data_IF_091411552385
#
_entry.id   IF_091411552385
#
_cell.length_a   1.000
_cell.length_b   1.000
_cell.length_c   1.000
_cell.angle_alpha   90.00
_cell.angle_beta   90.00
_cell.angle_gamma   90.00
#
_symmetry.space_group_name_H-M   'P 1'
#
loop_
_entity.id
_entity.type
_entity.pdbx_description
1 polymer ?
#
# COMPACT_ATOMS: atom_id res chain seq x y z
N UNK A 1 -32.79 -10.58 -29.52
CA UNK A 1 -31.57 -9.71 -29.07
C UNK A 1 -32.07 -8.19 -28.68
N UNK A 2 -32.28 -7.92 -27.22
CA UNK A 2 -32.83 -6.85 -27.48
C UNK A 2 -31.44 -6.14 -26.03
N UNK A 3 -31.48 -5.02 -26.75
CA UNK A 3 -29.68 -4.78 -26.19
C UNK A 3 -30.67 -3.64 -25.17
N UNK A 4 -30.43 -3.46 -23.66
CA UNK A 4 -30.57 -2.28 -22.65
C UNK A 4 -29.98 -1.18 -22.40
N UNK A 5 -29.94 -0.12 -22.87
CA UNK A 5 -29.21 0.84 -21.96
C UNK A 5 -29.68 1.07 -20.75
N UNK A 6 -28.40 1.43 -19.96
CA UNK A 6 -28.92 1.82 -18.65
C UNK A 6 -28.03 3.06 -18.66
N UNK A 7 -28.99 3.82 -17.91
CA UNK A 7 -28.83 4.98 -17.61
C UNK A 7 -28.47 5.59 -16.75
N UNK A 8 -26.90 6.22 -16.21
CA UNK A 8 -26.05 6.36 -15.32
C UNK A 8 -26.96 7.52 -14.74
N UNK A 9 -27.47 8.01 -13.33
CA UNK A 9 -27.98 8.87 -13.06
C UNK A 9 -26.93 9.60 -11.95
N UNK A 10 -26.36 10.25 -12.17
CA UNK A 10 -25.27 10.67 -11.29
C UNK A 10 -26.19 11.77 -9.83
N UNK A 11 -26.15 11.25 -8.59
CA UNK A 11 -27.08 11.88 -7.65
C UNK A 11 -25.33 12.76 -7.39
N UNK A 12 -25.28 14.01 -6.75
CA UNK A 12 -24.29 15.34 -6.70
C UNK A 12 -25.16 15.27 -5.16
N UNK A 13 -24.49 14.50 -3.82
CA UNK A 13 -24.76 14.81 -2.93
C UNK A 13 -23.82 15.81 -2.22
N UNK A 14 -24.67 16.96 -2.16
CA UNK A 14 -24.05 18.58 -1.16
C UNK A 14 -24.04 18.15 0.36
N UNK A 15 -23.21 18.00 0.51
CA UNK A 15 -22.50 18.48 1.90
C UNK A 15 -22.34 19.75 2.52
N UNK A 16 -23.54 19.99 3.85
CA UNK A 16 -23.48 21.52 4.15
C UNK A 16 -22.69 21.25 5.56
N UNK A 17 -21.62 22.30 5.04
CA UNK A 17 -21.09 22.76 6.21
C UNK A 17 -21.78 23.43 7.51
N UNK A 18 -21.62 23.05 8.88
CA UNK A 18 -22.29 23.89 9.87
C UNK A 18 -20.97 25.21 10.14
N UNK A 19 -22.27 25.97 9.84
CA UNK A 19 -21.98 27.52 10.27
C UNK A 19 -21.32 27.82 11.72
N UNK A 20 -19.71 27.60 12.05
CA UNK A 20 -19.52 28.91 12.90
C UNK A 20 -19.61 30.12 12.94
N UNK A 21 -20.54 30.55 14.25
CA UNK A 21 -20.77 31.86 14.40
C UNK A 21 -19.85 32.16 15.10
N UNK A 22 -19.35 33.38 14.28
CA UNK A 22 -17.87 34.33 15.20
C UNK A 22 -18.78 35.04 16.06
N UNK A 23 -17.20 35.12 17.40
CA UNK A 23 -17.42 35.50 18.75
C UNK A 23 -17.55 37.04 18.10
N UNK A 24 -18.05 38.14 18.89
CA UNK A 24 -17.80 39.40 18.89
C UNK A 24 -16.71 40.26 19.41
N UNK A 25 -15.44 40.27 18.52
CA UNK A 25 -14.09 41.02 18.78
C UNK A 25 -14.26 41.88 19.91
N UNK A 26 -13.72 41.43 21.29
CA UNK A 26 -12.99 42.18 22.26
C UNK A 26 -11.99 43.05 22.40
N UNK A 27 -11.71 44.11 22.33
CA UNK A 27 -10.84 45.15 22.31
C UNK A 27 -9.92 45.43 23.38
N UNK A 28 -9.06 44.96 23.60
CA UNK A 28 -8.04 44.17 24.91
C UNK A 28 -6.31 44.34 24.64
N UNK A 29 -5.88 45.58 24.99
CA UNK A 29 -4.62 46.18 25.27
C UNK A 29 -3.22 45.25 24.77
N UNK A 30 -2.51 46.01 24.68
CA UNK A 30 -0.69 45.33 24.56
C UNK A 30 -0.34 45.68 25.73
N UNK A 31 0.81 44.15 26.20
CA UNK A 31 1.29 44.23 27.01
C UNK A 31 2.73 43.60 27.11
N UNK A 32 3.71 44.05 26.51
CA UNK A 32 5.47 43.72 26.57
C UNK A 32 5.95 43.04 28.04
N UNK A 33 6.65 42.08 27.97
CA UNK A 33 7.66 41.38 29.17
C UNK A 33 7.97 40.73 28.57
N UNK A 34 10.01 40.73 28.47
CA UNK A 34 10.56 39.57 28.67
C UNK A 34 10.68 39.13 30.27
N UNK A 35 11.27 37.39 30.13
CA UNK A 35 12.08 37.60 31.54
C UNK A 35 12.15 35.82 31.65
N UNK A 36 13.57 35.46 31.30
CA UNK A 36 14.36 34.47 31.38
C UNK A 36 14.37 33.94 33.08
N UNK A 37 13.57 33.08 33.69
CA UNK A 37 14.21 31.76 34.67
C UNK A 37 14.33 30.56 35.24
N UNK A 38 15.00 30.09 35.10
CA UNK A 38 15.88 28.52 35.86
C UNK A 38 14.70 28.30 36.88
N UNK A 39 14.64 27.09 37.32
CA UNK A 39 14.53 26.72 38.92
C UNK A 39 13.99 25.08 38.95
N UNK A 40 14.10 24.10 39.25
CA UNK A 40 14.22 23.03 40.18
C UNK A 40 13.17 23.13 41.49
N UNK A 41 12.53 22.04 41.68
CA UNK A 41 11.99 21.26 42.35
C UNK A 41 10.65 21.33 43.39
N UNK A 42 9.77 20.31 43.51
CA UNK A 42 9.25 19.60 44.70
C UNK A 42 8.92 20.14 45.95
N UNK A 43 7.19 19.98 45.60
CA UNK A 43 6.62 19.88 46.86
C UNK A 43 5.70 19.58 47.51
N UNK A 44 4.79 19.21 47.93
CA UNK A 44 3.03 18.81 48.58
C UNK A 44 2.06 19.76 48.36
N UNK A 45 1.07 19.53 48.66
CA UNK A 45 0.29 20.04 49.06
C UNK A 45 -1.16 19.86 48.91
N UNK A 46 -2.36 19.20 48.72
CA UNK A 46 -3.78 18.96 49.20
C UNK A 46 -4.16 20.63 49.18
N UNK A 47 -5.52 20.93 48.19
CA UNK A 47 -6.81 21.56 48.65
C UNK A 47 -7.77 21.15 46.90
N UNK A 48 -9.24 21.17 47.54
CA UNK A 48 -10.36 21.68 46.68
C UNK A 48 -10.27 22.82 46.04
N UNK A 49 -10.41 23.27 45.25
CA UNK A 49 -11.23 24.31 45.28
C UNK A 49 -12.17 24.03 43.27
N UNK A 50 -13.33 23.94 43.70
CA UNK A 50 -14.58 23.88 42.75
C UNK A 50 -14.94 25.26 42.15
N UNK A 51 -13.72 25.70 40.93
CA UNK A 51 -14.18 26.37 40.06
C UNK A 51 -14.53 25.91 39.26
N UNK A 52 -15.66 26.07 38.40
CA UNK A 52 -16.04 25.56 37.38
C UNK A 52 -16.06 27.17 36.29
N UNK A 53 -14.73 27.57 35.89
CA UNK A 53 -14.75 28.70 35.27
C UNK A 53 -15.07 28.21 33.77
N UNK A 54 -15.61 28.02 32.99
CA UNK A 54 -16.34 27.25 31.88
C UNK A 54 -15.30 28.49 31.14
N UNK A 55 -14.32 27.91 30.44
CA UNK A 55 -13.54 28.65 29.48
C UNK A 55 -14.37 27.67 28.42
N UNK A 56 -14.67 29.11 27.36
CA UNK A 56 -15.43 28.74 26.20
C UNK A 56 -14.19 27.76 25.60
N UNK A 57 -14.66 26.62 25.05
CA UNK A 57 -14.63 25.83 23.92
C UNK A 57 -13.63 26.28 22.79
N UNK A 58 -12.41 26.83 23.11
CA UNK A 58 -11.38 27.54 21.89
C UNK A 58 -11.92 26.45 21.25
N UNK A 59 -11.89 26.88 19.92
CA UNK A 59 -11.76 26.18 18.58
C UNK A 59 -9.77 25.46 18.38
N UNK A 60 -9.76 24.65 18.86
CA UNK A 60 -8.61 24.06 18.64
C UNK A 60 -8.52 24.72 17.58
N UNK A 61 -7.25 25.07 16.68
CA UNK A 61 -6.63 25.00 15.31
C UNK A 61 -7.21 23.61 15.13
N UNK A 62 -7.75 23.58 13.86
CA UNK A 62 -8.55 22.45 12.79
C UNK A 62 -7.17 22.13 12.49
N UNK A 63 -6.69 21.15 12.61
CA UNK A 63 -5.41 20.33 12.77
C UNK A 63 -5.60 20.26 11.16
N UNK A 64 -4.45 21.28 10.54
CA UNK A 64 -4.42 21.45 8.93
C UNK A 64 -3.75 20.00 8.88
N UNK A 65 -4.77 19.45 7.60
CA UNK A 65 -4.09 18.02 7.45
C UNK A 65 -3.06 17.79 6.25
N UNK A 66 -2.35 17.15 6.69
CA UNK A 66 -0.83 16.70 6.17
C UNK A 66 -0.63 17.17 4.30
N UNK A 67 -0.26 17.99 4.26
CA UNK A 67 0.09 18.02 2.84
C UNK A 67 0.63 16.83 2.33
N UNK A 68 -0.20 16.27 1.02
CA UNK A 68 0.10 15.28 0.04
C UNK A 68 1.71 14.83 -0.09
N UNK A 69 2.32 13.94 0.39
CA UNK A 69 3.64 13.70 0.02
C UNK A 69 3.30 13.27 -1.48
N UNK A 70 4.64 13.70 -2.28
CA UNK A 70 4.89 13.13 -3.66
C UNK A 70 5.10 11.88 -3.67
N UNK A 71 4.57 11.02 -4.11
CA UNK A 71 4.70 9.64 -4.08
C UNK A 71 5.90 9.25 -5.53
N UNK A 72 7.06 8.49 -4.78
CA UNK A 72 8.29 8.18 -5.09
C UNK A 72 7.99 6.48 -5.37
N UNK A 73 8.68 6.44 -6.84
CA UNK A 73 9.04 5.35 -7.10
C UNK A 73 9.81 4.37 -6.38
N UNK A 74 9.37 3.22 -6.26
CA UNK A 74 10.67 2.30 -5.54
C UNK A 74 12.13 1.95 -6.36
N UNK A 75 12.58 2.03 -5.82
CA UNK A 75 14.34 1.34 -5.93
C UNK A 75 14.02 -0.18 -6.46
N UNK A 76 14.35 -0.66 -7.19
CA UNK A 76 14.95 -1.79 -7.44
C UNK A 76 15.13 -2.72 -6.63
N UNK A 77 15.84 -2.71 -6.03
CA UNK A 77 16.60 -3.50 -4.44
C UNK A 77 15.46 -3.47 -3.57
N UNK A 78 14.90 -2.64 -3.04
CA UNK A 78 13.73 -2.31 -2.74
C UNK A 78 12.27 -3.73 -2.82
N UNK A 79 11.48 -2.93 -4.07
CA UNK A 79 10.39 -3.62 -4.53
C UNK A 79 11.32 -5.14 -4.67
N UNK A 80 12.68 -5.52 -4.94
CA UNK A 80 12.95 -6.77 -4.41
C UNK A 80 12.78 -7.52 -3.53
N UNK A 81 13.38 -6.68 -2.34
CA UNK A 81 13.56 -6.96 -1.20
C UNK A 81 11.96 -7.22 -0.66
N UNK A 82 11.25 -6.42 -1.13
CA UNK A 82 9.65 -6.57 -0.31
C UNK A 82 8.82 -7.96 -1.42
N UNK A 83 9.04 -7.91 -2.64
CA UNK A 83 8.69 -8.95 -3.12
C UNK A 83 9.58 -10.51 -2.50
N UNK A 84 11.04 -10.69 -2.23
CA UNK A 84 11.41 -11.77 -1.75
C UNK A 84 10.87 -11.96 -0.12
N UNK A 85 10.67 -10.96 0.83
CA UNK A 85 10.10 -10.83 1.78
C UNK A 85 8.24 -11.79 1.86
N UNK A 86 7.55 -10.86 1.19
CA UNK A 86 6.29 -10.99 0.80
C UNK A 86 6.02 -12.33 0.62
N UNK A 87 6.87 -13.01 -0.69
CA UNK A 87 6.71 -14.73 -1.34
C UNK A 87 7.37 -15.18 0.02
N UNK A 88 8.54 -15.20 0.51
CA UNK A 88 8.91 -16.02 1.75
C UNK A 88 10.12 -16.39 0.47
N UNK A 89 11.04 -15.89 -0.28
CA UNK A 89 11.93 -16.58 -1.62
C UNK A 89 13.47 -15.74 -1.07
N UNK A 90 13.83 -16.87 -1.84
CA UNK A 90 15.24 -16.63 -1.66
C UNK A 90 15.95 -15.67 -2.34
N UNK A 91 17.48 -15.01 -2.49
CA UNK A 91 17.61 -14.21 -3.49
C UNK A 91 17.43 -14.35 -4.86
N UNK A 92 17.92 -15.71 -4.74
CA UNK A 92 17.70 -16.30 -6.68
C UNK A 92 16.49 -16.49 -7.18
N UNK A 93 15.70 -16.43 -6.32
CA UNK A 93 14.74 -17.06 -6.43
C UNK A 93 13.38 -15.97 -6.86
N UNK A 94 13.73 -15.05 -6.86
CA UNK A 94 12.60 -13.96 -7.13
C UNK A 94 12.76 -14.48 -8.82
N UNK A 95 13.34 -13.72 -10.00
CA UNK A 95 12.99 -13.84 -11.54
C UNK A 95 14.64 -14.32 -12.08
N UNK A 96 14.55 -15.27 -12.45
CA UNK A 96 16.21 -15.69 -13.57
C UNK A 96 15.51 -15.52 -15.16
N UNK A 97 15.66 -14.43 -15.84
CA UNK A 97 15.76 -14.26 -16.99
C UNK A 97 16.56 -15.36 -18.16
N UNK A 98 16.14 -15.82 -19.06
CA UNK A 98 16.20 -17.19 -19.72
C UNK A 98 16.54 -18.19 -19.28
N UNK A 99 16.67 -18.63 -17.58
CA UNK A 99 17.26 -19.88 -16.51
C UNK A 99 18.71 -19.48 -16.55
N UNK A 100 19.23 -18.07 -17.03
CA UNK A 100 20.88 -18.08 -17.29
C UNK A 100 20.93 -17.16 -15.85
N UNK A 101 20.11 -15.73 -16.14
CA UNK A 101 20.43 -14.12 -15.52
C UNK A 101 19.94 -14.05 -14.33
N UNK A 102 19.91 -13.43 -13.60
CA UNK A 102 19.02 -12.85 -12.47
C UNK A 102 18.70 -11.70 -13.26
N UNK A 103 16.88 -11.31 -13.20
CA UNK A 103 16.57 -10.54 -13.96
C UNK A 103 16.65 -9.38 -13.48
N UNK A 104 17.07 -8.69 -11.94
CA UNK A 104 17.56 -7.12 -11.41
C UNK A 104 18.60 -6.72 -12.72
N UNK A 105 19.45 -7.43 -12.96
CA UNK A 105 20.58 -7.18 -13.60
C UNK A 105 20.16 -6.83 -15.31
N UNK A 106 19.15 -7.97 -16.25
CA UNK A 106 18.63 -7.60 -17.36
C UNK A 106 17.98 -6.12 -17.22
N UNK A 107 16.94 -5.90 -16.15
CA UNK A 107 16.22 -5.39 -16.11
C UNK A 107 16.33 -3.68 -15.32
N UNK A 108 17.81 -3.87 -14.83
CA UNK A 108 18.13 -2.55 -13.73
C UNK A 108 17.72 -1.47 -14.40
N UNK A 109 18.22 -0.94 -15.72
CA UNK A 109 17.84 0.36 -16.35
C UNK A 109 16.48 0.53 -16.49
N UNK A 110 15.46 -0.22 -16.94
CA UNK A 110 14.53 -0.32 -16.79
C UNK A 110 13.45 0.05 -15.70
N UNK A 111 14.59 -0.48 -14.79
CA UNK A 111 13.44 -0.77 -12.79
C UNK A 111 14.25 0.85 -12.25
N UNK A 112 14.83 1.74 -13.08
CA UNK A 112 15.23 2.81 -12.54
C UNK A 112 17.00 3.36 -12.01
N UNK A 113 17.17 2.14 -12.01
CA UNK A 113 18.98 1.90 -11.38
C UNK A 113 19.49 2.59 -12.86
N UNK A 114 21.04 3.05 -12.16
CA UNK A 114 21.95 3.02 -13.01
C UNK A 114 22.98 1.98 -13.20
N UNK A 115 23.75 2.70 -14.37
CA UNK A 115 24.51 1.96 -15.28
C UNK A 115 25.55 2.29 -15.88
N UNK A 116 26.59 2.80 -14.95
CA UNK A 116 28.03 3.33 -15.14
C UNK A 116 28.72 2.91 -16.26
N UNK A 117 29.00 1.47 -16.57
CA UNK A 117 30.14 0.61 -17.20
C UNK A 117 30.11 0.64 -18.65
N UNK A 118 28.33 -0.02 -18.52
CA UNK A 118 28.28 -0.44 -20.02
C UNK A 118 27.64 0.80 -20.61
N UNK A 119 26.47 1.57 -19.88
CA UNK A 119 25.74 2.94 -20.57
C UNK A 119 26.24 3.93 -20.47
N UNK A 120 27.27 4.35 -19.53
CA UNK A 120 27.29 5.22 -19.20
C UNK A 120 26.46 6.41 -18.19
N UNK A 121 25.49 5.83 -17.49
CA UNK A 121 24.34 5.98 -16.63
C UNK A 121 25.18 6.09 -15.43
N UNK A 122 25.59 6.96 -14.98
CA UNK A 122 25.85 7.87 -13.25
C UNK A 122 25.14 8.35 -12.41
N UNK A 123 23.69 8.97 -13.18
CA UNK A 123 22.67 9.08 -12.22
C UNK A 123 21.48 8.24 -12.46
N UNK A 124 20.71 7.67 -11.61
CA UNK A 124 19.57 7.36 -11.73
C UNK A 124 18.30 7.86 -12.58
N UNK A 125 17.96 7.25 -13.43
CA UNK A 125 16.77 8.02 -14.35
C UNK A 125 15.36 8.58 -13.11
N UNK A 126 15.27 10.30 -13.50
CA UNK A 126 14.36 10.65 -12.66
C UNK A 126 12.70 10.07 -12.39
N UNK A 127 12.18 9.58 -13.47
CA UNK A 127 11.56 8.91 -13.56
C UNK A 127 11.00 7.70 -14.31
N UNK A 128 9.89 6.71 -14.03
CA UNK A 128 10.13 5.44 -14.55
C UNK A 128 9.96 5.64 -16.03
N UNK A 129 10.59 4.62 -17.14
CA UNK A 129 10.62 4.44 -18.45
C UNK A 129 9.33 4.21 -19.01
N UNK A 130 8.98 3.72 -20.02
CA UNK A 130 7.57 3.26 -21.01
C UNK A 130 7.85 1.62 -20.60
N UNK A 131 9.07 1.35 -20.34
CA UNK A 131 9.28 -0.44 -20.17
C UNK A 131 9.17 -0.77 -18.85
N UNK A 132 9.32 0.41 -17.92
CA UNK A 132 9.41 0.27 -16.39
C UNK A 132 8.08 -1.13 -15.94
N UNK A 133 6.82 -0.25 -16.33
CA UNK A 133 5.86 -1.95 -15.93
C UNK A 133 5.70 -3.07 -16.38
N UNK A 134 6.26 -3.22 -17.56
CA UNK A 134 6.86 -4.66 -18.23
C UNK A 134 8.02 -5.10 -17.44
N UNK A 135 8.77 -4.47 -16.76
CA UNK A 135 9.66 -4.91 -16.15
C UNK A 135 9.32 -5.39 -15.33
N UNK A 136 8.66 -4.70 -14.33
CA UNK A 136 8.08 -4.76 -12.91
C UNK A 136 7.37 -5.86 -12.80
N UNK A 137 6.06 -6.26 -14.09
CA UNK A 137 5.26 -7.12 -14.24
C UNK A 137 6.40 -8.64 -14.42
N UNK A 138 6.71 -8.74 -15.32
CA UNK A 138 8.19 -9.88 -15.16
C UNK A 138 8.38 -10.06 -13.66
N UNK A 139 9.60 -9.52 -13.44
CA UNK A 139 9.51 -9.89 -11.80
C UNK A 139 8.74 -10.11 -11.13
N UNK A 140 7.60 -9.48 -10.95
CA UNK A 140 6.41 -10.12 -10.47
C UNK A 140 5.82 -11.65 -10.38
N UNK A 141 5.50 -11.69 -11.97
CA UNK A 141 5.54 -12.52 -12.43
C UNK A 141 5.80 -14.24 -12.00
N UNK A 142 7.52 -14.06 -12.63
CA UNK A 142 8.28 -14.74 -12.11
C UNK A 142 8.24 -15.28 -10.31
N UNK A 143 8.22 -14.23 -9.69
CA UNK A 143 8.16 -14.48 -8.50
C UNK A 143 6.86 -15.30 -7.72
N UNK A 144 5.53 -14.89 -7.80
CA UNK A 144 4.27 -15.50 -8.10
C UNK A 144 4.47 -17.02 -9.02
N UNK A 145 4.93 -17.37 -9.56
CA UNK A 145 4.98 -18.67 -10.57
C UNK A 145 6.28 -19.87 -9.43
N UNK A 146 7.43 -18.94 -9.30
CA UNK A 146 8.04 -19.33 -8.25
C UNK A 146 7.54 -19.95 -7.14
N UNK A 147 6.96 -18.95 -5.95
CA UNK A 147 5.95 -19.08 -4.99
C UNK A 147 5.16 -20.21 -4.95
N UNK A 148 4.08 -20.33 -6.42
CA UNK A 148 3.18 -21.28 -6.27
C UNK A 148 4.27 -22.93 -6.16
N UNK A 149 4.99 -22.77 -7.71
CA UNK A 149 5.92 -24.23 -7.85
C UNK A 149 6.16 -24.66 -6.40
N UNK A 150 6.96 -23.85 -5.23
CA UNK A 150 7.48 -24.25 -4.37
C UNK A 150 6.29 -25.04 -3.21
N UNK A 151 5.21 -23.92 -3.03
CA UNK A 151 4.10 -24.55 -1.99
C UNK A 151 3.50 -25.90 -2.70
N UNK A 152 3.65 -26.01 -3.94
CA UNK A 152 2.82 -27.59 -4.81
C UNK A 152 3.87 -28.31 -4.21
N UNK A 153 5.19 -28.48 -4.13
CA UNK A 153 5.92 -29.21 -3.97
C UNK A 153 6.53 -29.42 -2.85
N UNK A 154 6.03 -28.55 -1.69
CA UNK A 154 6.59 -28.72 0.11
C UNK A 154 5.01 -28.72 0.77
N UNK A 155 5.65 -28.09 1.96
CA UNK A 155 4.80 -27.46 3.10
C UNK A 155 4.35 -25.88 2.31
N UNK A 156 2.94 -25.55 2.03
CA UNK A 156 2.81 -24.13 1.73
C UNK A 156 3.40 -23.15 2.65
N UNK A 157 3.34 -22.25 2.68
CA UNK A 157 4.22 -20.92 3.17
C UNK A 157 3.43 -19.95 3.15
N UNK A 158 2.86 -19.65 1.73
CA UNK A 158 2.05 -18.20 1.06
C UNK A 158 0.57 -18.60 0.64
N UNK A 159 0.57 -19.67 0.09
CA UNK A 159 -0.77 -20.13 -0.27
C UNK A 159 -1.26 -21.17 0.49
N UNK A 160 -1.78 -20.62 1.85
CA UNK A 160 -1.97 -21.41 2.91
C UNK A 160 -3.40 -21.67 3.39
N UNK A 161 -4.13 -20.82 2.46
CA UNK A 161 -6.08 -21.01 2.77
C UNK A 161 -6.73 -21.67 1.61
N UNK A 162 -5.56 -21.76 0.41
CA UNK A 162 -5.99 -22.45 -0.68
C UNK A 162 -4.87 -23.55 -0.69
N UNK A 163 -5.57 -24.87 -1.68
CA UNK A 163 -4.71 -26.10 -1.69
C UNK A 163 -4.22 -25.72 -3.52
N UNK A 164 -3.35 -25.46 -4.08
CA UNK A 164 -3.09 -25.25 -5.12
C UNK A 164 -3.29 -26.65 -6.27
N UNK A 165 -3.24 -27.83 -5.49
CA UNK A 165 -3.67 -29.51 -6.17
C UNK A 165 -4.96 -29.61 -5.78
N UNK A 166 -5.35 -28.70 -5.44
CA UNK A 166 -6.75 -29.06 -4.57
C UNK A 166 -7.67 -29.19 -5.98
N UNK A 167 -9.22 -29.38 -4.98
CA UNK A 167 -10.30 -29.11 -6.24
C UNK A 167 -10.61 -27.71 -7.31
N UNK A 168 -11.38 -27.29 -7.94
CA UNK A 168 -11.32 -26.28 -8.58
C UNK A 168 -12.08 -25.14 -7.39
N UNK A 169 -12.18 -24.12 -7.45
CA UNK A 169 -12.51 -22.70 -6.78
C UNK A 169 -13.56 -22.21 -7.19
N UNK A 170 -14.36 -20.97 -6.16
CA UNK A 170 -15.20 -20.69 -6.69
C UNK A 170 -15.45 -19.39 -6.19
N UNK A 171 -15.58 -18.05 -7.14
CA UNK A 171 -15.20 -16.49 -6.31
C UNK A 171 -15.74 -16.60 -5.05
N UNK A 172 -16.96 -17.07 -4.70
CA UNK A 172 -17.60 -17.11 -3.62
C UNK A 172 -16.58 -17.93 -2.40
N UNK A 173 -15.88 -18.69 -2.36
CA UNK A 173 -15.92 -19.22 -1.48
C UNK A 173 -14.90 -18.71 -0.08
N UNK A 174 -15.03 -19.06 1.09
CA UNK A 174 -13.83 -18.41 1.92
C UNK A 174 -12.33 -18.46 2.17
N UNK A 175 -12.15 -19.68 1.28
CA UNK A 175 -10.85 -19.61 1.47
C UNK A 175 -10.32 -19.03 -0.24
N UNK A 176 -10.45 -18.57 -0.42
CA UNK A 176 -10.01 -17.51 -1.82
C UNK A 176 -10.31 -16.48 -1.13
N UNK A 177 -11.11 -15.73 -0.10
CA UNK A 177 -11.18 -14.34 0.70
C UNK A 177 -9.80 -14.23 1.07
N UNK A 178 -9.89 -15.44 2.08
CA UNK A 178 -8.71 -15.49 2.90
C UNK A 178 -7.50 -15.00 2.46
N UNK A 179 -7.08 -16.34 1.33
CA UNK A 179 -5.71 -15.90 0.20
C UNK A 179 -5.52 -14.98 0.16
N UNK A 180 -7.05 -13.74 -0.77
CA UNK A 180 -6.43 -12.70 -1.19
C UNK A 180 -5.99 -11.95 0.26
N UNK A 181 -6.47 -11.63 1.45
CA UNK A 181 -6.30 -11.32 2.43
C UNK A 181 -4.69 -11.82 3.24
N UNK A 182 -4.37 -12.85 2.82
CA UNK A 182 -2.97 -12.97 3.60
C UNK A 182 -1.85 -12.41 2.35
N UNK A 183 -2.40 -12.39 0.89
CA UNK A 183 -1.46 -11.56 -0.39
C UNK A 183 -1.39 -10.16 -0.10
N UNK A 184 -2.20 -9.30 0.53
CA UNK A 184 -2.60 -7.95 0.95
C UNK A 184 -1.93 -7.94 2.09
N UNK A 185 -1.60 -8.78 3.28
CA UNK A 185 -0.89 -8.59 4.47
C UNK A 185 0.53 -8.50 4.12
N UNK A 186 0.67 -9.49 3.33
CA UNK A 186 1.85 -10.21 3.01
C UNK A 186 3.09 -9.08 1.68
N UNK A 187 2.53 -8.42 0.95
CA UNK A 187 3.18 -7.35 -0.16
C UNK A 187 2.61 -6.13 0.11
N UNK A 188 1.37 -6.20 0.85
CA UNK A 188 1.10 -4.07 0.90
C UNK A 188 0.72 -4.03 2.49
N UNK A 189 1.15 -5.13 2.97
CA UNK A 189 1.33 -4.69 5.13
C UNK A 189 -0.22 -3.95 5.22
N UNK A 190 -1.18 -4.17 4.63
CA UNK A 190 -2.79 -4.02 4.83
C UNK A 190 -3.79 -4.47 4.50
N UNK A 191 -5.19 -4.64 5.00
CA UNK A 191 -6.37 -5.43 4.86
C UNK A 191 -6.94 -5.09 3.01
N UNK A 192 -7.21 -5.96 2.27
CA UNK A 192 -8.54 -5.77 1.08
C UNK A 192 -9.18 -5.28 1.63
N UNK A 193 -9.89 -4.02 0.71
CA UNK A 193 -11.03 -3.25 0.68
C UNK A 193 -12.29 -4.05 0.12
N UNK A 194 -13.19 -4.23 0.51
CA UNK A 194 -14.53 -5.32 -0.32
C UNK A 194 -14.44 -4.89 -1.70
N UNK A 195 -14.22 -4.45 -2.33
CA UNK A 195 -14.41 -4.27 -3.92
C UNK A 195 -12.87 -4.57 -4.44
N UNK A 196 -11.54 -4.56 -3.84
CA UNK A 196 -10.54 -5.05 -3.96
C UNK A 196 -11.05 -6.76 -3.67
N UNK A 197 -11.65 -7.33 -2.91
CA UNK A 197 -11.43 -8.59 -2.51
C UNK A 197 -12.58 -9.20 -3.67
N UNK A 198 -13.92 -8.51 -4.35
CA UNK A 198 -14.52 -8.75 -5.14
C UNK A 198 -13.94 -8.66 -6.52
N UNK A 199 -13.01 -8.34 -6.60
CA UNK A 199 -12.56 -7.91 -8.11
C UNK A 199 -11.05 -9.29 -7.94
N UNK A 200 -10.30 -9.08 -7.08
CA UNK A 200 -9.16 -10.34 -7.18
C UNK A 200 -10.42 -11.71 -7.24
N UNK A 201 -11.40 -12.00 -6.32
CA UNK A 201 -12.10 -13.42 -5.96
C UNK A 201 -12.59 -13.61 -7.61
N UNK A 202 -12.70 -13.03 -8.42
CA UNK A 202 -13.57 -13.22 -9.93
C UNK A 202 -12.11 -14.45 -10.91
N UNK A 203 -11.08 -13.70 -10.10
CA UNK A 203 -10.33 -14.79 -11.36
C UNK A 203 -9.91 -15.77 -10.54
N UNK A 204 -10.81 -16.41 -9.82
CA UNK A 204 -11.31 -17.62 -9.68
C UNK A 204 -12.12 -18.71 -10.18
N UNK A 205 -12.97 -17.76 -10.99
CA UNK A 205 -13.63 -18.14 -11.83
C UNK A 205 -13.00 -19.14 -13.53
N UNK A 206 -13.37 -20.25 -13.56
CA UNK A 206 -13.06 -20.96 -15.11
C UNK A 206 -10.76 -21.54 -14.80
N UNK A 207 -10.38 -21.06 -13.20
CA UNK A 207 -9.24 -21.56 -13.52
C UNK A 207 -9.42 -22.34 -12.83
N UNK A 208 -8.21 -22.92 -13.01
CA UNK A 208 -7.69 -24.19 -11.59
C UNK A 208 -6.98 -23.30 -10.18
N UNK A 209 -7.11 -24.33 -9.01
CA UNK A 209 -6.21 -23.58 -7.99
C UNK A 209 -4.89 -22.85 -7.73
N UNK A 210 -4.36 -23.52 -9.02
CA UNK A 210 -2.62 -22.93 -9.21
C UNK A 210 -2.53 -21.86 -10.04
N UNK A 211 -3.49 -21.57 -10.95
CA UNK A 211 -3.62 -20.56 -11.66
C UNK A 211 -4.44 -19.36 -11.12
N UNK A 212 -5.46 -19.58 -10.71
CA UNK A 212 -6.00 -18.53 -9.45
C UNK A 212 -4.90 -18.23 -8.46
N UNK A 213 -4.13 -18.82 -7.74
CA UNK A 213 -2.79 -18.71 -6.80
C UNK A 213 -2.08 -17.91 -7.47
N UNK A 214 -1.10 -18.10 -8.50
CA UNK A 214 -0.60 -17.11 -9.41
C UNK A 214 -1.02 -15.59 -9.82
N UNK A 215 -2.30 -16.04 -10.41
CA UNK A 215 -2.98 -14.77 -10.89
C UNK A 215 -3.44 -13.47 -10.21
N UNK A 216 -4.19 -14.45 -8.64
CA UNK A 216 -3.98 -13.30 -7.46
C UNK A 216 -2.70 -12.72 -7.12
N UNK A 217 -1.89 -13.11 -6.40
CA UNK A 217 -0.46 -13.00 -6.13
C UNK A 217 -0.51 -11.68 -7.33
N UNK A 218 0.07 -12.28 -8.46
CA UNK A 218 0.59 -11.20 -9.99
C UNK A 218 -0.36 -9.87 -9.80
N UNK A 219 -1.97 -9.90 -9.57
CA UNK A 219 -2.90 -8.54 -9.41
C UNK A 219 -2.80 -8.04 -8.50
N UNK A 220 -2.20 -8.82 -7.60
CA UNK A 220 -1.70 -7.80 -5.62
C UNK A 220 -0.28 -7.05 -5.53
N UNK A 221 0.43 -7.81 -6.58
CA UNK A 221 1.89 -7.68 -6.44
C UNK A 221 2.29 -6.92 -8.08
N UNK A 222 0.99 -6.29 -8.71
CA UNK A 222 1.31 -5.39 -9.80
C UNK A 222 0.49 -4.36 -9.63
N UNK A 223 -0.35 -3.93 -8.08
CA UNK A 223 -0.95 -2.41 -7.88
C UNK A 223 0.18 -1.54 -7.64
N UNK A 224 -0.30 0.01 -7.83
CA UNK A 224 0.92 0.68 -7.82
C UNK A 224 1.04 0.79 -6.65
N UNK A 225 0.55 0.51 -5.30
CA UNK A 225 0.92 0.41 -4.04
C UNK A 225 2.12 -0.18 -3.92
N UNK A 226 2.31 -1.56 -4.32
CA UNK A 226 3.72 -2.10 -4.09
C UNK A 226 5.03 -1.54 -4.84
N UNK A 227 4.20 -0.44 -5.81
CA UNK A 227 5.30 0.17 -7.15
C UNK A 227 6.30 1.53 -6.56
N UNK A 228 5.23 2.00 -5.22
CA UNK A 228 5.43 3.58 -4.88
C UNK A 228 5.93 3.51 -3.08
N UNK A 229 6.46 4.31 -3.14
CA UNK A 229 6.37 5.19 -1.13
C UNK A 229 6.28 6.11 -1.26
#
# INVERSE_FOLDING_TARGET
MMRRLATLTLAALVLGAPACKDPPATPGDGGSSTGDDDGTADDTGTADDTGDTGEPAGCAPEDEAPAPEPLLWKRLDAFEGDLRAGLSLGPDEVCTEVGLLPCRDVHRLALGANEPFQANLYRPVAAPLAITPVAMERLVLSACLRRVELDQAGTPVVFTAIDPLGPDLSPGDAAVAEQIAVLYRRLLAREPTSEELEIVSALAQDTTPAQFATLACFAVGTTTELATF
#
